data_IF_539422779037
#
_entry.id   IF_539422779037
#
_cell.length_a   1.000
_cell.length_b   1.000
_cell.length_c   1.000
_cell.angle_alpha   90.00
_cell.angle_beta   90.00
_cell.angle_gamma   90.00
#
_symmetry.space_group_name_H-M   'P 1'
#
loop_
_entity.id
_entity.type
_entity.pdbx_description
1 polymer ?
#
# COMPACT_ATOMS: atom_id res chain seq x y z
N UNK A 1 -11.02 -9.73 6.78
CA UNK A 1 -9.34 -9.66 7.35
C UNK A 1 -9.22 -8.37 8.21
N UNK A 2 -8.85 -8.21 9.73
CA UNK A 2 -8.67 -6.83 10.01
C UNK A 2 -7.02 -6.84 10.37
N UNK A 3 -6.63 -6.54 9.49
CA UNK A 3 -5.06 -6.43 9.42
C UNK A 3 -4.43 -5.10 10.48
N UNK A 4 -3.66 -4.98 11.49
CA UNK A 4 -3.13 -4.28 12.21
C UNK A 4 -1.69 -3.93 11.63
N UNK A 5 -1.55 -2.48 12.34
CA UNK A 5 -0.07 -1.83 11.87
C UNK A 5 1.04 -2.82 13.08
N UNK A 6 1.94 -3.43 12.75
CA UNK A 6 2.93 -4.20 13.61
C UNK A 6 3.75 -3.05 13.89
N UNK A 7 4.00 -3.37 15.23
CA UNK A 7 5.45 -2.53 15.42
C UNK A 7 6.71 -2.13 14.80
N UNK A 8 6.64 -3.04 14.29
CA UNK A 8 7.85 -3.65 13.52
C UNK A 8 8.43 -2.66 12.74
N UNK A 9 6.65 -2.41 12.08
CA UNK A 9 6.63 -1.30 10.62
C UNK A 9 7.07 0.06 11.10
N UNK A 10 6.84 0.55 12.20
CA UNK A 10 7.09 1.84 12.67
C UNK A 10 8.86 1.52 12.27
N UNK A 11 9.80 0.68 12.49
CA UNK A 11 11.16 0.96 11.82
C UNK A 11 11.24 0.11 10.49
N UNK A 12 10.65 -0.40 9.56
CA UNK A 12 10.45 -0.97 8.74
C UNK A 12 10.54 0.04 7.45
N UNK A 13 9.71 1.02 7.51
CA UNK A 13 8.98 1.70 6.72
C UNK A 13 9.98 2.98 6.46
N UNK A 14 10.56 3.41 7.43
CA UNK A 14 12.02 4.16 7.08
C UNK A 14 12.93 3.68 6.42
N UNK A 15 13.23 2.71 6.39
CA UNK A 15 13.83 1.60 5.88
C UNK A 15 14.34 1.49 4.39
N UNK A 16 12.66 1.23 4.27
CA UNK A 16 12.16 1.08 2.83
C UNK A 16 12.28 2.42 2.14
N UNK A 17 11.92 3.48 2.75
CA UNK A 17 11.81 4.58 1.91
C UNK A 17 13.04 4.94 1.72
N UNK A 18 14.08 4.72 2.53
CA UNK A 18 15.97 5.08 2.28
C UNK A 18 16.38 3.81 1.07
N UNK A 19 16.01 2.65 1.11
CA UNK A 19 16.40 2.16 0.16
C UNK A 19 15.74 2.29 -1.47
N UNK A 20 14.61 2.88 -1.05
CA UNK A 20 13.65 2.54 -2.70
C UNK A 20 13.91 3.79 -2.92
N UNK A 21 13.69 5.09 -2.19
CA UNK A 21 13.47 6.81 -2.33
C UNK A 21 15.10 7.40 -2.22
N UNK A 22 16.23 6.50 -1.49
CA UNK A 22 17.24 7.40 -0.65
C UNK A 22 17.16 8.14 0.46
N UNK A 23 15.58 9.28 0.20
CA UNK A 23 15.55 9.74 1.61
C UNK A 23 13.61 9.68 1.40
N UNK A 24 12.92 10.49 2.32
CA UNK A 24 11.64 10.80 1.90
C UNK A 24 12.01 12.09 1.02
N UNK A 25 12.71 12.91 0.58
CA UNK A 25 12.94 13.94 -0.41
C UNK A 25 12.67 13.27 -1.28
N UNK A 26 12.98 12.36 -2.04
CA UNK A 26 13.11 11.17 -2.76
C UNK A 26 12.31 11.06 -3.30
N UNK A 27 11.19 10.23 -2.44
CA UNK A 27 9.98 9.94 -2.97
C UNK A 27 9.22 10.94 -2.58
N UNK A 28 8.87 12.03 -2.02
CA UNK A 28 8.12 13.73 -2.67
C UNK A 28 8.58 14.31 -3.91
N UNK A 29 9.80 14.06 -4.30
CA UNK A 29 10.05 14.00 -5.61
C UNK A 29 8.96 13.39 -6.41
N UNK A 30 8.99 12.26 -6.57
CA UNK A 30 8.73 11.41 -7.54
C UNK A 30 7.18 11.24 -7.39
N UNK A 31 6.50 11.71 -5.89
CA UNK A 31 5.03 11.71 -5.59
C UNK A 31 4.45 12.63 -4.78
N UNK A 32 5.04 14.13 -5.49
CA UNK A 32 4.99 15.40 -4.95
C UNK A 32 3.42 15.49 -4.03
N UNK A 33 2.85 14.41 -4.11
CA UNK A 33 1.66 14.60 -3.59
C UNK A 33 1.43 14.15 -1.89
N UNK A 34 2.49 13.21 -1.97
CA UNK A 34 3.23 13.18 -0.80
C UNK A 34 3.62 13.94 0.30
N UNK A 35 4.10 15.49 0.01
CA UNK A 35 4.72 16.33 0.31
C UNK A 35 3.53 16.74 1.93
N UNK A 36 3.88 16.81 3.11
CA UNK A 36 3.52 17.49 4.15
C UNK A 36 2.90 19.06 4.07
N UNK A 37 3.06 19.58 2.97
CA UNK A 37 2.59 20.99 2.82
C UNK A 37 1.92 21.29 1.66
N UNK A 38 1.65 20.04 1.07
CA UNK A 38 0.78 19.59 0.03
C UNK A 38 -0.91 20.25 0.41
N UNK A 39 -2.05 21.13 0.00
CA UNK A 39 -3.24 21.60 0.10
C UNK A 39 -4.25 20.30 -0.24
N UNK A 40 -4.15 19.30 1.01
CA UNK A 40 -5.67 18.92 0.74
C UNK A 40 -6.39 19.47 1.24
N UNK A 41 -7.38 19.80 0.05
CA UNK A 41 -8.62 20.22 -0.36
C UNK A 41 -9.75 19.64 0.45
N UNK A 42 -10.74 20.22 1.10
CA UNK A 42 -12.16 19.53 1.86
C UNK A 42 -12.80 18.71 0.37
N UNK A 43 -12.34 17.76 -0.28
CA UNK A 43 -13.01 16.99 -1.01
C UNK A 43 -13.80 16.01 -0.22
N UNK A 44 -14.33 15.56 -0.30
CA UNK A 44 -15.69 14.28 0.39
C UNK A 44 -15.02 13.11 -0.24
N UNK A 45 -13.59 12.28 0.66
CA UNK A 45 -12.50 11.33 0.30
C UNK A 45 -13.60 9.83 0.61
N UNK A 46 -14.45 9.78 -0.35
CA UNK A 46 -15.14 7.89 -0.65
C UNK A 46 -14.18 7.33 -1.57
N UNK A 47 -13.29 6.73 -1.00
CA UNK A 47 -12.78 5.39 -1.79
C UNK A 47 -13.42 4.66 -2.27
N UNK A 48 -13.97 4.05 -2.61
CA UNK A 48 -15.04 2.81 -3.00
C UNK A 48 -13.95 1.67 -3.99
N UNK A 49 -14.23 0.76 -4.59
CA UNK A 49 -13.63 -0.23 -5.54
C UNK A 49 -13.72 0.59 -6.57
N UNK A 50 -14.56 1.58 -7.19
CA UNK A 50 -14.91 2.26 -7.87
C UNK A 50 -14.17 3.54 -8.27
N UNK A 51 -13.74 4.14 -7.04
CA UNK A 51 -13.13 5.62 -7.23
C UNK A 51 -11.76 5.14 -7.52
N UNK A 52 -11.10 4.20 -8.16
CA UNK A 52 -9.77 3.48 -8.25
C UNK A 52 -10.15 3.31 -9.92
N UNK A 53 -11.32 3.68 -10.18
CA UNK A 53 -11.45 3.73 -11.83
C UNK A 53 -11.42 5.53 -12.15
N UNK A 54 -11.83 6.35 -11.19
CA UNK A 54 -11.59 7.65 -11.43
C UNK A 54 -10.33 8.40 -12.12
N UNK A 55 -10.23 9.29 -12.72
CA UNK A 55 -8.59 9.90 -13.34
C UNK A 55 -8.29 10.68 -12.58
N UNK A 56 -8.35 10.88 -11.27
CA UNK A 56 -7.75 11.81 -10.50
C UNK A 56 -6.70 11.05 -9.43
N UNK A 57 -5.53 10.36 -10.74
CA UNK A 57 -4.77 9.53 -10.56
C UNK A 57 -3.47 10.20 -9.62
N UNK A 58 -3.22 11.39 -9.66
CA UNK A 58 -2.22 11.54 -8.79
C UNK A 58 -1.72 11.54 -7.52
N UNK A 59 -2.61 10.85 -6.58
CA UNK A 59 -2.36 10.85 -5.21
C UNK A 59 -1.84 9.26 -5.17
N UNK A 60 -2.26 8.46 -5.85
CA UNK A 60 -1.64 7.06 -5.86
C UNK A 60 -0.40 6.34 -6.01
N UNK A 61 0.68 7.13 -6.04
CA UNK A 61 1.71 7.16 -6.54
C UNK A 61 2.35 5.86 -6.02
N UNK A 62 2.33 5.39 -5.11
CA UNK A 62 3.14 4.16 -4.34
C UNK A 62 2.09 2.76 -4.31
N UNK A 63 0.67 3.22 -4.30
CA UNK A 63 -0.44 2.34 -4.51
C UNK A 63 -0.16 1.54 -6.12
N UNK A 64 -0.09 2.35 -7.07
CA UNK A 64 0.26 2.23 -8.76
C UNK A 64 1.11 1.13 -8.86
N UNK A 65 2.67 1.91 -8.31
CA UNK A 65 3.95 1.03 -8.30
C UNK A 65 4.16 -0.31 -7.79
N UNK A 66 3.17 -0.14 -6.59
CA UNK A 66 3.07 -1.90 -6.22
C UNK A 66 2.24 -2.47 -6.75
N UNK A 67 1.32 -1.81 -7.63
CA UNK A 67 0.24 -2.45 -8.66
C UNK A 67 1.21 -3.19 -9.78
N UNK A 68 2.03 -2.59 -10.34
CA UNK A 68 2.87 -2.66 -11.53
C UNK A 68 4.08 -3.90 -11.12
N UNK A 69 4.67 -3.69 -10.03
CA UNK A 69 5.24 -4.68 -9.40
C UNK A 69 4.47 -5.97 -9.07
N UNK A 70 3.48 -6.18 -8.92
CA UNK A 70 2.61 -7.55 -8.52
C UNK A 70 2.12 -7.66 -9.56
N UNK A 71 1.72 -6.86 -10.92
CA UNK A 71 1.86 -7.61 -12.06
C UNK A 71 2.40 -8.16 -13.30
N UNK A 72 3.97 -7.56 -12.65
CA UNK A 72 5.60 -8.36 -13.21
C UNK A 72 5.64 -9.57 -12.45
N UNK A 73 4.84 -10.17 -11.08
CA UNK A 73 5.06 -11.19 -10.40
C UNK A 73 6.49 -10.76 -9.15
N UNK A 74 7.04 -9.19 -9.22
CA UNK A 74 7.67 -8.76 -8.31
C UNK A 74 7.03 -8.47 -6.54
N UNK A 75 6.56 -9.73 -5.94
CA UNK A 75 5.88 -9.19 -5.29
C UNK A 75 6.52 -8.41 -3.88
N UNK A 76 7.80 -9.05 -3.67
CA UNK A 76 8.67 -8.57 -2.67
C UNK A 76 8.31 -6.66 -2.93
N UNK A 77 8.82 -6.41 -3.88
CA UNK A 77 8.90 -5.32 -4.16
C UNK A 77 7.53 -4.17 -4.23
N UNK A 78 6.65 -5.37 -4.39
CA UNK A 78 5.17 -4.72 -4.44
C UNK A 78 4.85 -4.34 -3.30
N UNK A 79 4.64 -5.38 -2.33
CA UNK A 79 4.32 -5.43 -0.88
C UNK A 79 5.27 -3.89 -0.02
N UNK A 80 6.23 -4.33 -0.03
CA UNK A 80 7.08 -2.70 -0.01
C UNK A 80 6.81 -1.44 -0.24
N UNK A 81 6.19 -1.48 -1.28
CA UNK A 81 5.62 -0.28 -1.49
C UNK A 81 3.95 0.63 -0.90
N UNK A 82 3.72 -1.16 -1.03
CA UNK A 82 1.92 -1.22 0.06
C UNK A 82 2.49 -0.57 1.13
N UNK A 83 3.59 -0.97 2.11
CA UNK A 83 3.89 -1.10 3.44
C UNK A 83 4.30 0.88 3.64
N UNK A 84 4.77 1.33 2.42
CA UNK A 84 5.75 2.71 2.65
C UNK A 84 4.02 3.76 2.40
N UNK A 85 3.25 2.78 1.61
CA UNK A 85 1.44 3.86 1.71
C UNK A 85 0.88 3.57 2.67
N UNK A 86 1.05 2.38 3.26
CA UNK A 86 0.28 2.45 4.69
C UNK A 86 0.66 3.22 5.67
N UNK A 87 2.47 3.09 5.79
CA UNK A 87 3.08 4.14 7.07
C UNK A 87 2.80 5.55 6.59
N UNK A 88 2.41 6.13 5.29
CA UNK A 88 2.19 7.49 4.73
C UNK A 88 1.03 7.92 5.64
N UNK A 89 -0.30 7.03 4.91
CA UNK A 89 -1.70 7.03 5.38
C UNK A 89 -1.39 7.43 7.14
N UNK A 90 -1.03 6.33 7.79
CA UNK A 90 -1.08 6.50 9.24
C UNK A 90 -0.81 7.64 9.60
N UNK A 91 0.31 8.15 8.89
CA UNK A 91 1.02 9.57 9.51
C UNK A 91 -0.18 10.69 9.40
N UNK A 92 -0.52 10.92 7.96
CA UNK A 92 -1.82 11.61 7.76
C UNK A 92 -3.08 11.42 8.49
N UNK A 93 -3.09 10.19 8.72
CA UNK A 93 -4.79 9.91 9.45
C UNK A 93 -5.54 10.63 9.87
N UNK A 94 -6.19 11.22 10.37
CA UNK A 94 -7.72 11.39 11.06
C UNK A 94 -7.70 10.07 11.81
N UNK A 95 -7.86 9.86 13.24
CA UNK A 95 -8.33 8.75 13.64
C UNK A 95 -9.83 8.74 13.59
N UNK A 96 -10.42 9.66 13.78
CA UNK A 96 -11.82 10.03 14.11
C UNK A 96 -12.96 9.66 12.52
N UNK A 97 -12.23 9.29 11.51
CA UNK A 97 -12.07 9.32 10.40
C UNK A 97 -12.07 7.79 9.81
N UNK A 98 -13.82 7.33 9.63
CA UNK A 98 -13.47 5.71 9.49
C UNK A 98 -13.13 5.60 7.96
N UNK A 99 -13.19 6.25 7.02
CA UNK A 99 -12.65 5.81 5.87
C UNK A 99 -11.22 5.95 5.75
N UNK A 100 -10.29 6.82 6.72
CA UNK A 100 -9.15 6.82 6.43
C UNK A 100 -8.36 5.29 7.27
N UNK A 101 -9.13 4.74 7.86
CA UNK A 101 -9.29 3.71 8.87
C UNK A 101 -9.52 2.50 8.02
N UNK A 102 -10.54 2.47 6.95
CA UNK A 102 -10.94 1.52 5.83
C UNK A 102 -9.57 1.51 4.95
N UNK A 103 -8.66 2.85 4.23
CA UNK A 103 -8.34 2.75 3.67
C UNK A 103 -6.52 2.57 4.02
N UNK A 104 -6.04 2.35 5.21
CA UNK A 104 -5.32 1.88 6.03
C UNK A 104 -5.44 0.42 5.91
N UNK A 105 -7.16 -0.15 6.16
CA UNK A 105 -7.09 -1.74 6.48
C UNK A 105 -6.76 -2.16 4.63
N UNK A 106 -7.04 -1.33 3.82
CA UNK A 106 -6.90 -1.69 2.29
C UNK A 106 -5.49 -1.96 2.05
N UNK A 107 -4.71 -1.25 2.09
CA UNK A 107 -3.35 -1.10 1.75
C UNK A 107 -2.58 -2.03 2.87
N UNK A 108 -3.03 -1.96 4.39
CA UNK A 108 -2.05 -3.39 4.88
C UNK A 108 -2.50 -4.60 4.59
N UNK A 109 -3.84 -5.00 3.95
CA UNK A 109 -4.44 -6.41 3.16
C UNK A 109 -3.40 -6.56 2.32
N UNK A 110 -2.89 -5.51 1.32
CA UNK A 110 -1.70 -5.50 -0.33
C UNK A 110 -0.93 -5.55 0.29
N UNK A 111 -0.38 -5.60 1.41
CA UNK A 111 0.46 -5.58 2.44
C UNK A 111 0.72 -7.07 2.42
N UNK A 112 0.12 -7.78 3.48
CA UNK A 112 0.29 -9.42 3.50
C UNK A 112 -0.30 -10.49 2.48
N UNK A 113 -1.65 -9.69 1.57
CA UNK A 113 -1.41 -10.55 0.18
C UNK A 113 -0.29 -10.74 -0.37
N UNK A 114 0.47 -9.61 -0.76
CA UNK A 114 2.02 -9.99 -1.37
C UNK A 114 3.18 -10.28 -1.27
N UNK A 115 3.40 -10.44 0.90
CA UNK A 115 4.14 -11.21 1.36
C UNK A 115 3.90 -12.59 1.26
N UNK A 116 3.22 -12.93 1.31
CA UNK A 116 2.13 -14.57 1.27
C UNK A 116 2.87 -14.95 -0.37
N UNK A 117 2.06 -14.13 -1.61
CA UNK A 117 2.92 -14.38 -2.90
C UNK A 117 4.43 -14.76 -2.86
N UNK A 118 5.03 -14.00 -2.29
CA UNK A 118 6.61 -13.92 -1.97
C UNK A 118 6.83 -15.21 -1.53
N UNK A 119 6.26 -15.48 -0.42
CA UNK A 119 6.76 -16.15 0.36
C UNK A 119 6.70 -17.55 -0.43
N UNK A 120 5.25 -17.98 -0.98
CA UNK A 120 4.55 -18.85 -1.83
C UNK A 120 5.54 -19.23 -2.97
N UNK A 121 6.13 -18.16 -3.63
CA UNK A 121 7.44 -18.45 -4.80
C UNK A 121 8.45 -18.60 -4.42
N UNK A 122 9.03 -18.49 -3.17
CA UNK A 122 10.27 -18.81 -2.70
C UNK A 122 10.52 -20.18 -2.07
N UNK A 123 9.55 -20.22 -1.60
CA UNK A 123 9.29 -22.12 -1.22
C UNK A 123 8.63 -22.64 -2.22
N UNK A 124 8.78 -22.24 -3.61
CA UNK A 124 8.46 -22.90 -4.59
C UNK A 124 7.28 -24.12 -3.98
N UNK A 125 6.05 -23.63 -3.27
CA UNK A 125 4.91 -24.64 -3.01
C UNK A 125 3.98 -24.83 -4.36
N UNK A 126 3.76 -25.71 -3.75
CA UNK A 126 2.49 -25.94 -4.84
C UNK A 126 1.64 -25.07 -5.50
N UNK A 127 0.95 -25.60 -6.78
CA UNK A 127 -0.78 -24.14 -7.22
C UNK A 127 -1.37 -24.36 -5.82
N UNK A 128 -1.95 -25.44 -5.47
CA UNK A 128 -3.07 -26.00 -4.51
C UNK A 128 -2.46 -25.21 -3.32
N UNK A 129 -1.82 -24.37 -2.89
CA UNK A 129 -0.86 -23.50 -2.03
C UNK A 129 -0.87 -22.42 -2.09
N UNK A 130 -1.07 -22.00 -3.01
CA UNK A 130 -1.51 -20.71 -3.55
C UNK A 130 -2.22 -19.14 -2.97
N UNK A 131 -2.16 -17.94 -2.74
CA UNK A 131 -2.47 -17.32 -1.70
C UNK A 131 -3.67 -16.88 -3.21
N UNK A 132 -4.54 -16.83 -2.21
CA UNK A 132 -5.91 -16.15 -3.20
C UNK A 132 -6.10 -14.76 -2.44
N UNK A 133 -6.96 -13.64 -3.09
CA UNK A 133 -6.88 -12.56 -2.31
C UNK A 133 -7.25 -12.17 -1.81
N UNK A 134 -8.89 -13.71 -1.99
CA UNK A 134 -9.89 -13.23 -1.28
C UNK A 134 -9.81 -13.63 0.42
N UNK A 135 -8.78 -14.72 0.55
CA UNK A 135 -8.34 -14.93 2.39
C UNK A 135 -7.90 -13.73 2.65
N UNK A 136 -7.55 -12.53 2.18
CA UNK A 136 -7.33 -11.21 2.19
C UNK A 136 -8.17 -10.42 2.80
N UNK A 137 -9.58 -10.60 2.30
CA UNK A 137 -10.84 -9.73 1.61
C UNK A 137 -10.21 -8.78 0.98
N UNK A 138 -9.44 -9.27 0.20
CA UNK A 138 -8.69 -7.74 -1.55
C UNK A 138 -10.45 -8.73 -2.82
N UNK A 139 -10.49 -8.14 -3.60
CA UNK A 139 -11.22 -9.00 -4.70
C UNK A 139 -10.11 -8.77 -5.85
N UNK A 140 -10.39 -10.38 -6.70
CA UNK A 140 -9.90 -10.63 -8.08
C UNK A 140 -9.95 -9.31 -9.41
N UNK A 141 -10.58 -8.34 -8.77
CA UNK A 141 -11.18 -7.13 -9.47
C UNK A 141 -9.68 -6.59 -10.27
#
# INVERSE_FOLDING_TARGET
MQCEWRRSYDRLVPILIKEHFGNPGGMTRQFPYMKSTFPWKDEDFILTAEALANPNNKYHGLERQAQKYHRAGSWQLAGECWLIAAGWRRNMMDADNEQHVEALQFVLRHVEYNRALDEWKKKKLSRNAMPYPELFGLSDN
#
